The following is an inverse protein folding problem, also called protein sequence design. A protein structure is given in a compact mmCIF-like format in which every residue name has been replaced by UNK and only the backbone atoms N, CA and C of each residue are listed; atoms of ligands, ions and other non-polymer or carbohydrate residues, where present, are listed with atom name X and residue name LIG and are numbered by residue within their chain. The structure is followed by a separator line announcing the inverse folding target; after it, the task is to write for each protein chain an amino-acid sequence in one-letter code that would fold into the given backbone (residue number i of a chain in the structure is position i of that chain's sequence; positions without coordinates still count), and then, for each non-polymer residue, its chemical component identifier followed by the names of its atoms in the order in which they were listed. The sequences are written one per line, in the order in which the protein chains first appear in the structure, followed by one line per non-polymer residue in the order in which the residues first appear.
data_IF_966378892373
#
_entry.id   IF_966378892373
#
_cell.length_a   1.000
_cell.length_b   1.000
_cell.length_c   1.000
_cell.angle_alpha   90.00
_cell.angle_beta   90.00
_cell.angle_gamma   90.00
#
_symmetry.space_group_name_H-M   'P 1'
#
loop_
_entity.id
_entity.type
_entity.pdbx_description
1 polymer ?
#
# COMPACT_ATOMS: atom_id res chain seq x y z
N UNK A 1 11.09 -37.74 -17.49
CA UNK A 1 11.30 -38.28 -16.50
C UNK A 1 10.03 -37.80 -15.39
N UNK A 2 9.82 -38.61 -14.58
CA UNK A 2 9.15 -38.73 -13.44
C UNK A 2 7.60 -38.63 -14.24
N UNK A 3 6.24 -39.64 -14.13
CA UNK A 3 5.46 -40.69 -13.44
C UNK A 3 4.62 -40.41 -12.64
N UNK A 4 3.64 -40.08 -12.66
CA UNK A 4 2.17 -40.09 -12.45
C UNK A 4 1.48 -42.02 -12.06
N UNK A 5 1.44 -42.06 -10.65
CA UNK A 5 1.04 -42.89 -9.76
C UNK A 5 -0.74 -42.79 -9.50
N UNK A 6 -1.66 -43.18 -9.92
CA UNK A 6 -3.09 -43.11 -9.43
C UNK A 6 -3.22 -45.14 -9.53
N UNK A 7 -3.04 -45.21 -8.57
CA UNK A 7 -4.13 -46.70 -8.14
C UNK A 7 -5.35 -46.47 -7.24
N UNK A 8 -6.44 -46.86 -8.20
CA UNK A 8 -6.47 -48.38 -8.11
C UNK A 8 -7.76 -48.54 -7.67
N UNK A 9 -9.26 -48.96 -7.60
CA UNK A 9 -9.79 -50.16 -7.33
C UNK A 9 -11.24 -50.16 -8.32
N UNK A 10 -11.12 -51.13 -9.22
CA UNK A 10 -11.68 -52.72 -8.56
C UNK A 10 -13.24 -52.76 -8.29
N UNK A 11 -14.17 -53.47 -9.56
CA UNK A 11 -14.12 -54.51 -10.22
C UNK A 11 -15.68 -54.21 -10.93
N UNK A 12 -16.00 -54.46 -11.78
CA UNK A 12 -16.05 -55.69 -12.50
C UNK A 12 -17.43 -56.69 -12.25
N UNK A 13 -17.99 -56.41 -13.02
CA UNK A 13 -19.46 -57.83 -13.88
C UNK A 13 -18.66 -57.94 -14.75
N UNK A 14 -18.96 -59.43 -14.75
CA UNK A 14 -20.06 -59.89 -15.57
C UNK A 14 -19.48 -62.00 -15.75
N UNK A 15 -20.07 -62.70 -15.74
CA UNK A 15 -19.49 -64.23 -16.17
C UNK A 15 -21.76 -64.50 -16.80
N UNK A 16 -21.56 -64.99 -17.95
CA UNK A 16 -22.35 -65.80 -18.76
C UNK A 16 -22.88 -67.07 -18.55
N UNK A 17 -23.87 -67.36 -18.68
CA UNK A 17 -24.34 -68.85 -19.19
C UNK A 17 -26.41 -68.91 -19.18
N UNK A 18 -26.78 -69.33 -20.42
CA UNK A 18 -26.98 -70.16 -21.07
C UNK A 18 -28.50 -70.72 -20.76
N UNK A 19 -29.47 -71.46 -22.02
CA UNK A 19 -30.53 -71.37 -21.90
C UNK A 19 -31.00 -73.26 -22.11
N UNK A 20 -31.88 -74.00 -21.55
CA UNK A 20 -33.20 -73.44 -22.15
C UNK A 20 -34.62 -74.25 -21.52
N UNK A 21 -35.76 -74.01 -22.28
CA UNK A 21 -36.83 -74.64 -22.22
C UNK A 21 -37.54 -75.72 -21.24
N UNK A 22 -38.46 -75.41 -20.77
CA UNK A 22 -39.98 -76.72 -21.21
C UNK A 22 -40.70 -76.61 -19.73
N UNK A 23 -41.66 -77.04 -19.66
CA UNK A 23 -42.12 -77.93 -18.48
C UNK A 23 -43.08 -76.88 -17.40
N UNK A 24 -44.60 -77.19 -17.95
CA UNK A 24 -45.60 -77.49 -17.63
C UNK A 24 -45.27 -77.66 -15.61
N UNK A 25 -46.26 -76.65 -14.72
CA UNK A 25 -46.89 -77.55 -13.53
C UNK A 25 -47.57 -76.71 -12.59
N UNK A 26 -49.26 -76.68 -12.35
CA UNK A 26 -49.96 -76.12 -11.78
C UNK A 26 -49.54 -75.68 -10.04
N UNK A 27 -50.05 -75.02 -9.51
CA UNK A 27 -50.42 -75.28 -8.04
C UNK A 27 -49.40 -75.15 -7.01
N UNK A 28 -49.03 -74.14 -6.28
CA UNK A 28 -49.60 -73.59 -5.19
C UNK A 28 -49.24 -72.15 -4.51
N UNK A 29 -50.31 -71.21 -4.24
CA UNK A 29 -50.07 -70.60 -3.01
C UNK A 29 -51.57 -69.51 -3.36
N UNK A 30 -52.41 -69.61 -2.23
CA UNK A 30 -53.50 -68.86 -2.18
C UNK A 30 -52.93 -67.26 -1.48
N UNK A 31 -52.74 -66.18 -2.45
CA UNK A 31 -52.42 -64.84 -1.77
C UNK A 31 -52.92 -64.05 -2.69
N UNK A 32 -54.18 -63.99 -2.42
CA UNK A 32 -55.42 -63.43 -3.11
C UNK A 32 -54.74 -61.45 -3.27
N UNK A 33 -55.04 -60.99 -4.59
CA UNK A 33 -54.20 -59.51 -4.98
C UNK A 33 -54.83 -58.79 -3.49
N UNK A 34 -53.57 -58.49 -3.20
CA UNK A 34 -53.37 -56.88 -2.15
C UNK A 34 -53.32 -56.20 -3.43
N UNK A 35 -54.21 -55.23 -3.71
CA UNK A 35 -54.27 -54.03 -4.35
C UNK A 35 -53.22 -53.30 -4.54
N UNK A 36 -51.67 -53.26 -5.03
CA UNK A 36 -50.72 -52.73 -5.38
C UNK A 36 -51.11 -51.32 -5.91
N UNK A 37 -51.87 -50.35 -5.05
CA UNK A 37 -52.18 -49.21 -5.62
C UNK A 37 -51.38 -48.86 -4.87
N UNK A 38 -49.98 -47.99 -5.96
CA UNK A 38 -49.25 -46.97 -5.43
C UNK A 38 -50.57 -46.07 -5.61
N UNK A 39 -50.29 -45.05 -4.19
CA UNK A 39 -51.26 -43.78 -4.01
C UNK A 39 -50.77 -42.89 -5.81
N UNK A 40 -51.59 -42.52 -6.45
CA UNK A 40 -51.77 -42.23 -7.49
C UNK A 40 -51.31 -40.27 -6.82
N UNK A 41 -49.58 -39.96 -7.40
CA UNK A 41 -49.07 -39.44 -6.81
C UNK A 41 -50.09 -38.19 -7.99
N UNK A 42 -51.20 -37.23 -6.99
CA UNK A 42 -51.93 -36.37 -7.82
C UNK A 42 -51.49 -35.51 -8.37
N UNK A 43 -51.36 -35.27 -9.73
CA UNK A 43 -50.33 -34.78 -10.28
C UNK A 43 -50.41 -33.36 -9.72
N UNK A 44 -49.29 -32.36 -9.58
CA UNK A 44 -49.63 -30.87 -9.28
C UNK A 44 -50.35 -30.34 -10.38
N UNK A 45 -51.63 -30.04 -10.50
CA UNK A 45 -52.49 -29.48 -11.43
C UNK A 45 -52.20 -27.61 -11.72
N UNK A 46 -51.34 -27.06 -12.48
CA UNK A 46 -51.05 -26.47 -12.84
C UNK A 46 -52.25 -24.72 -12.93
N UNK A 47 -53.59 -25.57 -13.26
CA UNK A 47 -54.86 -24.73 -12.93
C UNK A 47 -54.90 -24.59 -12.05
N UNK A 48 -55.33 -25.61 -11.11
CA UNK A 48 -55.80 -25.45 -9.60
C UNK A 48 -54.65 -24.77 -9.07
N UNK A 49 -53.41 -24.49 -9.26
CA UNK A 49 -52.64 -23.32 -8.16
C UNK A 49 -52.97 -22.16 -8.90
N UNK A 50 -52.92 -21.80 -10.31
CA UNK A 50 -53.64 -20.57 -10.88
C UNK A 50 -54.77 -20.23 -10.13
N UNK A 51 -56.01 -21.38 -10.07
CA UNK A 51 -57.00 -20.50 -9.41
C UNK A 51 -57.45 -20.35 -8.11
N UNK A 52 -56.21 -20.79 -7.50
CA UNK A 52 -56.45 -20.81 -5.68
C UNK A 52 -55.59 -19.27 -5.65
N UNK A 53 -54.35 -18.87 -6.47
CA UNK A 53 -53.75 -17.67 -6.47
C UNK A 53 -55.12 -16.50 -7.10
N UNK A 54 -55.59 -17.00 -7.62
CA UNK A 54 -56.46 -16.02 -8.31
C UNK A 54 -57.65 -15.43 -7.31
N UNK A 55 -58.11 -16.63 -6.80
CA UNK A 55 -59.06 -16.67 -5.59
C UNK A 55 -58.83 -15.70 -4.84
N UNK A 56 -57.66 -15.30 -4.13
CA UNK A 56 -56.74 -15.00 -3.18
C UNK A 56 -56.09 -13.59 -3.90
N UNK A 57 -56.24 -13.36 -4.49
CA UNK A 57 -55.74 -11.99 -5.72
C UNK A 57 -56.24 -10.61 -4.83
N UNK A 58 -57.04 -10.32 -4.19
CA UNK A 58 -57.05 -9.36 -3.38
C UNK A 58 -56.10 -9.25 -1.84
N UNK A 59 -55.70 -10.43 -1.24
CA UNK A 59 -55.21 -10.97 -0.66
C UNK A 59 -53.64 -10.40 -1.04
N UNK A 60 -52.95 -10.94 -1.71
CA UNK A 60 -51.80 -10.88 -2.25
C UNK A 60 -51.53 -9.51 -2.89
N UNK A 61 -52.51 -8.42 -3.73
CA UNK A 61 -52.33 -7.42 -3.60
C UNK A 61 -52.17 -6.39 -2.49
N UNK A 62 -53.22 -6.92 -1.50
CA UNK A 62 -53.02 -5.97 -0.33
C UNK A 62 -51.44 -6.06 0.14
N UNK A 63 -51.12 -7.08 0.85
CA UNK A 63 -49.86 -7.86 1.15
C UNK A 63 -48.55 -7.18 0.25
N UNK A 64 -48.51 -6.95 -0.86
CA UNK A 64 -47.61 -6.77 -1.79
C UNK A 64 -47.63 -4.91 -1.83
N UNK A 65 -48.81 -4.15 -1.47
CA UNK A 65 -49.17 -3.07 -1.49
C UNK A 65 -48.59 -2.70 0.01
N UNK A 66 -48.64 -3.39 1.18
CA UNK A 66 -48.88 -2.94 2.39
C UNK A 66 -47.29 -3.44 2.71
N UNK A 67 -46.53 -3.95 1.79
CA UNK A 67 -44.99 -4.49 1.63
C UNK A 67 -43.85 -3.65 1.09
N UNK A 68 -44.67 -2.94 -0.32
CA UNK A 68 -43.80 -1.72 -0.82
C UNK A 68 -44.28 -0.38 -0.23
N UNK A 69 -45.20 -0.26 0.48
CA UNK A 69 -45.48 0.93 0.53
C UNK A 69 -45.03 1.42 1.55
N UNK A 70 -45.15 0.45 3.15
CA UNK A 70 -43.93 0.32 4.50
C UNK A 70 -42.47 0.47 3.98
N UNK A 71 -42.06 -0.48 3.29
CA UNK A 71 -40.49 -0.61 2.87
C UNK A 71 -40.31 1.24 1.78
N UNK A 72 -40.83 1.64 0.99
CA UNK A 72 -40.48 3.09 0.83
C UNK A 72 -41.06 3.84 1.88
N UNK A 73 -41.68 3.72 3.04
CA UNK A 73 -41.72 4.81 4.31
C UNK A 73 -40.68 4.69 4.82
N UNK A 74 -40.18 3.29 5.49
CA UNK A 74 -39.64 3.20 5.66
C UNK A 74 -37.93 3.40 5.54
N UNK A 75 -37.61 3.23 3.50
CA UNK A 75 -36.42 3.27 3.77
C UNK A 75 -35.88 5.12 2.73
N UNK A 76 -37.21 6.24 3.08
CA UNK A 76 -37.27 7.42 3.10
C UNK A 76 -37.60 8.49 4.78
N UNK A 77 -38.04 7.50 5.34
CA UNK A 77 -37.94 8.28 6.83
C UNK A 77 -37.18 7.95 7.96
N UNK A 78 -36.79 6.91 7.68
CA UNK A 78 -35.93 6.34 8.83
C UNK A 78 -34.07 5.92 8.48
N UNK A 79 -33.98 5.71 6.92
CA UNK A 79 -32.61 5.73 6.65
C UNK A 79 -32.26 7.28 6.21
N UNK A 80 -30.69 7.76 6.93
CA UNK A 80 -30.50 9.03 6.43
C UNK A 80 -29.65 8.66 5.10
N UNK A 81 -30.10 9.88 4.51
CA UNK A 81 -29.62 9.74 2.68
C UNK A 81 -27.85 9.80 3.08
N UNK A 82 -27.16 9.29 2.12
CA UNK A 82 -25.52 8.96 2.51
C UNK A 82 -25.37 9.58 0.77
N UNK A 83 -23.84 9.80 1.08
CA UNK A 83 -23.88 10.42 -0.24
C UNK A 83 -22.47 9.95 -0.60
N UNK A 84 -21.89 9.72 -1.69
CA UNK A 84 -20.46 9.15 -1.61
C UNK A 84 -19.51 9.99 -2.13
N UNK A 85 -18.36 10.40 -1.58
CA UNK A 85 -17.46 11.26 -2.63
C UNK A 85 -16.28 10.31 -3.06
N UNK A 86 -15.31 10.51 -4.21
CA UNK A 86 -14.72 9.78 -4.32
C UNK A 86 -13.12 10.59 -4.68
N UNK A 87 -12.12 10.85 -4.22
CA UNK A 87 -10.81 10.85 -5.14
C UNK A 87 -9.81 10.05 -5.29
N UNK A 88 -9.20 10.65 -6.04
CA UNK A 88 -8.09 9.17 -6.75
C UNK A 88 -6.37 9.76 -7.32
N UNK A 89 -5.93 8.71 -6.93
CA UNK A 89 -4.36 9.35 -7.19
C UNK A 89 -3.59 8.02 -7.18
N UNK A 90 -2.51 8.60 -8.15
CA UNK A 90 -1.64 7.60 -8.66
C UNK A 90 -0.06 7.59 -8.18
N UNK A 91 0.62 6.64 -8.05
CA UNK A 91 2.23 6.40 -7.18
C UNK A 91 2.88 7.05 -8.35
N UNK A 92 3.84 8.07 -8.25
CA UNK A 92 4.59 8.29 -9.92
C UNK A 92 6.06 7.66 -9.36
N UNK A 93 6.42 6.63 -10.32
CA UNK A 93 7.21 5.80 -10.30
C UNK A 93 8.57 6.98 -10.92
N UNK A 94 9.30 7.60 -9.81
CA UNK A 94 10.68 8.24 -10.05
C UNK A 94 11.76 7.13 -10.19
N UNK A 95 12.33 7.16 -11.43
CA UNK A 95 13.38 5.80 -11.64
C UNK A 95 14.11 6.22 -10.46
N UNK A 96 14.59 7.02 -9.52
CA UNK A 96 15.55 7.30 -9.06
C UNK A 96 14.97 7.72 -7.23
N UNK A 97 13.86 7.92 -7.08
CA UNK A 97 13.73 8.64 -5.28
C UNK A 97 12.34 8.66 -5.03
N UNK A 98 12.17 8.31 -3.79
CA UNK A 98 10.74 8.40 -3.49
C UNK A 98 10.27 7.13 -2.97
N UNK A 99 9.32 6.36 -3.04
CA UNK A 99 9.20 5.30 -2.56
C UNK A 99 9.32 3.82 -2.73
N UNK A 100 9.61 3.94 -3.99
CA UNK A 100 10.96 2.20 -3.58
C UNK A 100 12.03 2.30 -3.26
N UNK A 101 12.92 3.14 -3.00
CA UNK A 101 13.75 3.21 -2.27
C UNK A 101 13.63 3.07 -0.57
N UNK A 102 12.32 3.81 -0.59
CA UNK A 102 11.67 3.21 0.53
C UNK A 102 11.24 1.91 1.30
N UNK A 103 10.61 0.97 0.28
CA UNK A 103 10.65 0.14 0.22
C UNK A 103 11.11 -0.73 0.05
N UNK A 104 12.63 -0.88 -0.56
CA UNK A 104 13.36 -1.63 -0.74
C UNK A 104 14.50 -1.47 0.49
N UNK A 105 14.28 -0.46 1.31
CA UNK A 105 14.74 -0.23 2.70
C UNK A 105 13.94 -1.39 3.76
N UNK A 106 12.86 -0.96 3.87
CA UNK A 106 11.92 -2.01 4.86
C UNK A 106 11.98 -3.77 4.01
N UNK A 107 12.39 -3.72 3.02
CA UNK A 107 12.96 -4.91 2.81
C UNK A 107 14.38 -5.61 3.37
N UNK A 108 15.05 -4.70 3.80
CA UNK A 108 16.15 -5.04 4.00
C UNK A 108 16.19 -5.33 6.00
N UNK A 109 14.94 -4.99 6.64
CA UNK A 109 15.05 -5.14 8.27
C UNK A 109 13.95 -6.32 8.35
N UNK A 110 14.47 -7.12 7.56
CA UNK A 110 14.17 -8.89 7.91
C UNK A 110 12.31 -9.19 7.90
N UNK A 111 11.71 -8.22 7.29
CA UNK A 111 9.90 -8.16 7.24
C UNK A 111 9.85 -8.92 6.23
N UNK A 112 9.65 -10.11 6.23
CA UNK A 112 9.41 -11.06 5.03
C UNK A 112 7.91 -10.87 4.86
N UNK A 113 7.91 -9.96 4.03
CA UNK A 113 6.95 -9.49 3.20
C UNK A 113 6.65 -10.79 2.21
N UNK A 114 5.37 -11.65 2.13
CA UNK A 114 5.27 -13.09 1.48
C UNK A 114 5.51 -11.90 0.20
N UNK A 115 6.11 -13.43 -0.55
CA UNK A 115 6.86 -12.98 -2.61
C UNK A 115 5.69 -12.36 -3.34
N UNK A 116 4.76 -11.69 -3.15
CA UNK A 116 3.93 -10.60 -4.00
C UNK A 116 4.96 -9.07 -3.63
N UNK A 117 5.64 -8.74 -4.55
CA UNK A 117 6.14 -7.56 -5.06
C UNK A 117 4.94 -6.39 -4.75
N UNK A 118 5.10 -5.88 -3.31
CA UNK A 118 4.07 -4.69 -2.92
C UNK A 118 4.12 -3.42 -3.63
N UNK A 119 3.52 -3.59 -4.50
CA UNK A 119 3.32 -2.20 -5.37
C UNK A 119 3.33 -1.13 -4.60
N UNK A 120 3.62 -0.04 -5.22
CA UNK A 120 3.79 1.26 -4.82
C UNK A 120 2.47 1.69 -4.58
N UNK A 121 1.32 1.43 -5.28
CA UNK A 121 0.26 1.84 -4.54
C UNK A 121 -0.51 0.57 -3.50
N UNK A 122 -0.02 -0.53 -3.26
CA UNK A 122 -0.32 -0.93 -1.63
C UNK A 122 0.76 -0.08 -0.58
N UNK A 123 1.32 0.37 -1.13
CA UNK A 123 2.20 1.08 0.38
C UNK A 123 1.54 2.35 0.06
N UNK A 124 0.70 3.08 -0.89
CA UNK A 124 -0.07 4.30 -0.49
C UNK A 124 -1.42 3.89 0.25
N UNK A 125 -1.84 3.07 0.01
CA UNK A 125 -3.04 2.29 0.74
C UNK A 125 -2.45 2.11 2.19
N UNK A 126 -1.52 1.57 2.52
CA UNK A 126 -1.15 1.02 4.38
C UNK A 126 -1.11 2.63 4.73
N UNK A 127 -0.33 3.40 3.83
CA UNK A 127 -0.23 4.60 4.75
C UNK A 127 -1.63 5.18 5.02
N UNK A 128 -2.71 5.25 4.21
CA UNK A 128 -3.93 5.59 4.22
C UNK A 128 -4.72 5.20 5.11
N UNK A 129 -4.20 4.04 5.29
CA UNK A 129 -4.90 3.47 6.16
C UNK A 129 -5.04 3.01 7.73
N UNK A 130 -3.24 3.68 7.96
CA UNK A 130 -2.56 3.91 8.99
C UNK A 130 -3.71 4.64 10.29
N UNK A 131 -3.50 4.45 11.35
CA UNK A 131 -3.92 4.93 12.26
C UNK A 131 -3.67 6.63 12.79
N UNK A 132 -2.04 6.70 12.01
CA UNK A 132 -1.60 7.86 12.61
C UNK A 132 -2.37 9.22 11.52
N UNK A 133 -2.18 8.55 10.35
CA UNK A 133 -3.11 9.49 9.23
C UNK A 133 -4.30 9.50 9.41
N UNK A 134 -5.47 8.82 10.05
CA UNK A 134 -6.59 8.75 10.35
C UNK A 134 -6.89 9.79 11.31
N UNK A 135 -6.11 9.75 12.75
CA UNK A 135 -5.82 10.70 13.69
C UNK A 135 -5.79 12.13 12.90
N UNK A 136 -4.86 12.32 12.10
CA UNK A 136 -4.23 13.85 11.39
C UNK A 136 -5.68 14.39 10.82
N UNK A 137 -6.45 13.74 9.88
CA UNK A 137 -7.04 13.99 9.32
C UNK A 137 -8.42 14.15 10.06
N UNK A 138 -8.77 13.68 11.27
CA UNK A 138 -10.05 13.98 12.30
C UNK A 138 -9.47 15.64 12.72
N UNK A 139 -8.07 15.54 13.09
CA UNK A 139 -7.70 16.67 13.81
C UNK A 139 -7.83 17.92 12.78
N UNK A 140 -7.41 17.73 11.58
CA UNK A 140 -7.65 18.75 10.55
C UNK A 140 -8.78 19.52 10.33
N UNK A 141 -9.84 18.42 10.18
CA UNK A 141 -11.57 18.95 10.24
C UNK A 141 -12.35 18.83 11.66
N UNK A 142 -11.86 18.36 12.90
CA UNK A 142 -12.19 18.57 14.07
C UNK A 142 -13.20 17.46 14.32
N UNK A 143 -13.00 16.30 13.18
CA UNK A 143 -14.07 15.38 13.14
C UNK A 143 -15.14 14.57 14.44
N UNK A 144 -14.18 14.90 15.14
CA UNK A 144 -14.82 14.21 16.30
C UNK A 144 -16.07 15.21 17.42
N UNK A 145 -15.94 16.47 16.55
CA UNK A 145 -17.47 17.04 17.14
C UNK A 145 -18.40 16.84 16.10
N UNK A 146 -17.93 16.64 14.91
CA UNK A 146 -18.91 16.29 13.96
C UNK A 146 -19.43 14.35 14.41
N UNK A 147 -19.00 13.82 14.31
CA UNK A 147 -18.89 12.44 14.59
C UNK A 147 -19.87 12.11 16.14
N UNK A 148 -19.65 13.06 16.76
CA UNK A 148 -20.25 13.41 18.50
C UNK A 148 -21.34 14.44 18.50
N UNK A 149 -22.17 14.47 17.20
CA UNK A 149 -22.60 15.89 17.39
C UNK A 149 -23.95 15.72 18.77
N UNK A 150 -24.14 14.55 19.25
CA UNK A 150 -24.96 14.44 20.42
C UNK A 150 -24.71 14.97 21.50
N UNK A 151 -23.13 14.91 21.60
CA UNK A 151 -22.04 14.51 22.88
C UNK A 151 -21.51 16.10 23.05
N UNK A 152 -21.68 17.02 21.90
CA UNK A 152 -20.99 18.42 21.81
C UNK A 152 -22.09 19.71 21.96
N UNK A 153 -21.65 20.47 22.37
CA UNK A 153 -22.15 21.72 22.86
C UNK A 153 -21.77 23.00 21.97
N UNK A 154 -22.61 23.51 20.43
CA UNK A 154 -21.94 24.49 19.76
C UNK A 154 -21.88 25.94 20.17
N UNK A 155 -22.42 26.00 21.01
CA UNK A 155 -22.79 27.18 21.78
C UNK A 155 -21.58 27.58 22.86
N UNK A 156 -21.27 26.59 24.02
CA UNK A 156 -20.91 26.40 24.94
C UNK A 156 -19.02 26.28 23.88
N UNK A 157 -18.75 25.64 23.33
CA UNK A 157 -17.53 24.84 22.39
C UNK A 157 -17.25 24.15 23.62
N UNK A 158 -17.71 23.02 24.32
CA UNK A 158 -17.45 22.32 25.32
C UNK A 158 -18.38 20.88 25.25
N UNK A 159 -17.61 19.71 25.44
CA UNK A 159 -18.12 18.93 25.46
C UNK A 159 -19.34 18.63 26.96
N UNK A 160 -20.52 18.05 26.90
CA UNK A 160 -21.42 18.44 27.60
C UNK A 160 -20.98 17.71 28.96
N UNK A 161 -20.41 16.85 28.64
CA UNK A 161 -20.15 15.57 29.87
C UNK A 161 -18.57 15.36 29.21
N UNK A 162 -17.46 16.50 30.00
CA UNK A 162 -16.07 16.29 29.92
C UNK A 162 -15.73 14.72 29.75
N UNK A 163 -16.19 13.98 31.01
CA UNK A 163 -15.55 12.48 31.25
C UNK A 163 -15.90 11.90 29.77
N UNK A 164 -16.91 12.37 29.45
CA UNK A 164 -17.48 11.35 28.33
C UNK A 164 -17.02 11.65 26.86
N UNK A 165 -15.85 12.82 26.71
CA UNK A 165 -15.91 13.60 25.64
C UNK A 165 -15.01 11.87 24.76
N UNK A 166 -15.77 11.92 23.46
CA UNK A 166 -14.91 11.14 22.36
C UNK A 166 -13.40 11.53 22.75
N UNK A 167 -12.92 9.63 22.55
CA UNK A 167 -11.02 9.77 22.28
C UNK A 167 -10.95 9.59 20.91
N UNK A 168 -9.60 10.11 20.65
CA UNK A 168 -9.12 9.98 18.74
C UNK A 168 -9.23 8.26 18.67
N UNK A 169 -9.53 7.49 19.36
CA UNK A 169 -9.36 6.45 18.95
C UNK A 169 -10.99 6.10 17.93
N UNK A 170 -12.10 6.45 19.17
CA UNK A 170 -13.22 6.85 18.75
C UNK A 170 -13.34 7.20 17.28
N UNK A 171 -12.79 8.44 17.43
CA UNK A 171 -13.11 9.07 15.95
C UNK A 171 -12.09 8.02 14.66
N UNK A 172 -11.06 7.78 15.04
CA UNK A 172 -10.47 6.34 14.12
C UNK A 172 -11.56 5.54 13.42
N UNK A 173 -11.89 4.84 14.76
CA UNK A 173 -13.06 3.83 14.63
C UNK A 173 -14.24 4.57 13.74
N UNK A 174 -14.84 5.70 14.08
CA UNK A 174 -16.17 6.21 13.00
C UNK A 174 -15.09 6.30 11.38
N UNK A 175 -14.50 7.15 11.56
CA UNK A 175 -13.80 7.50 10.00
C UNK A 175 -13.14 6.18 9.52
N UNK A 176 -13.16 5.08 9.90
CA UNK A 176 -12.55 4.13 9.49
C UNK A 176 -13.88 3.11 8.66
N UNK A 177 -15.29 3.34 9.30
CA UNK A 177 -16.52 2.71 8.89
C UNK A 177 -17.04 3.42 7.67
N UNK A 178 -16.45 4.93 7.42
CA UNK A 178 -17.28 5.43 6.27
C UNK A 178 -16.30 5.84 5.24
N UNK A 179 -14.71 5.08 5.79
CA UNK A 179 -13.56 5.68 4.30
C UNK A 179 -13.49 4.24 3.78
N UNK A 180 -13.34 4.02 2.57
CA UNK A 180 -12.55 3.00 2.07
C UNK A 180 -11.67 3.23 0.86
N UNK A 181 -10.29 2.89 1.18
CA UNK A 181 -9.36 2.61 0.39
C UNK A 181 -9.76 1.31 -0.43
N UNK A 182 -9.14 1.65 -2.32
CA UNK A 182 -8.97 0.70 -3.01
C UNK A 182 -8.01 0.48 -4.23
N UNK A 183 -6.93 -0.38 -4.61
CA UNK A 183 -5.96 -0.23 -5.34
C UNK A 183 -6.32 -0.89 -6.54
N UNK A 184 -6.90 -0.20 -7.60
CA UNK A 184 -6.33 -1.19 -8.61
C UNK A 184 -5.18 -1.58 -9.14
N UNK A 185 -4.47 -2.40 -9.06
CA UNK A 185 -3.34 -3.60 -9.62
C UNK A 185 -3.04 -3.60 -10.69
N UNK A 186 -4.08 -3.79 -12.16
CA UNK A 186 -3.76 -3.40 -13.35
C UNK A 186 -3.28 -1.95 -13.81
N UNK A 187 -3.56 -0.48 -13.15
CA UNK A 187 -3.05 0.94 -13.47
C UNK A 187 -2.55 1.23 -12.19
N UNK A 188 -2.50 0.83 -11.26
CA UNK A 188 -1.84 1.28 -10.02
C UNK A 188 -2.78 2.19 -9.07
N UNK A 189 -3.71 2.76 -9.78
CA UNK A 189 -5.10 3.71 -8.94
C UNK A 189 -5.45 3.08 -7.83
N UNK A 190 -5.44 4.44 -7.05
CA UNK A 190 -5.26 4.40 -5.29
C UNK A 190 -7.11 5.48 -5.37
N UNK A 191 -7.88 4.54 -4.87
CA UNK A 191 -9.27 5.14 -4.82
C UNK A 191 -9.65 4.95 -3.24
N UNK A 192 -9.85 6.73 -2.67
CA UNK A 192 -10.36 6.96 -1.84
C UNK A 192 -12.11 7.33 -1.54
N UNK A 193 -12.23 7.00 -1.52
CA UNK A 193 -14.43 6.86 -1.45
C UNK A 193 -14.79 7.04 0.28
N UNK A 194 -15.21 8.53 0.52
CA UNK A 194 -16.09 8.72 1.73
C UNK A 194 -17.71 8.56 1.62
N UNK A 195 -18.41 8.04 2.83
CA UNK A 195 -19.49 8.31 2.37
C UNK A 195 -20.14 9.02 3.75
N UNK A 196 -20.73 9.61 3.05
CA UNK A 196 -21.04 10.73 4.76
C UNK A 196 -22.51 11.21 4.15
N UNK A 197 -23.20 12.04 5.49
CA UNK A 197 -24.78 12.32 4.90
C UNK A 197 -24.75 13.46 4.30
N UNK A 198 -23.47 14.80 4.27
CA UNK A 198 -23.42 16.04 3.91
C UNK A 198 -22.45 15.65 2.54
N UNK A 199 -23.11 16.10 1.94
CA UNK A 199 -22.00 16.34 0.58
C UNK A 199 -20.59 16.96 0.31
N UNK A 200 -20.88 17.83 1.21
CA UNK A 200 -19.78 19.07 0.97
C UNK A 200 -18.43 18.51 2.16
N UNK A 201 -19.29 18.07 3.38
CA UNK A 201 -17.78 17.44 3.66
C UNK A 201 -17.54 15.59 4.05
N UNK A 202 -18.39 14.88 3.12
CA UNK A 202 -17.66 14.05 2.74
C UNK A 202 -16.37 14.28 1.00
N UNK A 203 -17.28 15.22 0.40
CA UNK A 203 -15.62 15.49 -0.05
C UNK A 203 -14.40 16.01 0.43
N UNK A 204 -14.66 17.37 1.25
CA UNK A 204 -13.60 17.69 2.26
C UNK A 204 -12.61 16.73 2.89
N UNK A 205 -13.21 15.44 3.51
CA UNK A 205 -12.40 14.29 4.22
C UNK A 205 -11.99 13.89 3.10
N UNK A 206 -12.39 13.43 2.16
CA UNK A 206 -11.42 12.73 0.92
C UNK A 206 -10.57 13.23 0.09
N UNK A 207 -10.85 14.58 0.31
CA UNK A 207 -9.04 15.52 -0.16
C UNK A 207 -8.69 16.33 1.31
N UNK A 208 -9.24 15.73 2.38
CA UNK A 208 -7.72 15.67 3.56
C UNK A 208 -7.11 14.40 3.72
N UNK A 209 -7.71 13.70 2.76
CA UNK A 209 -7.03 12.24 3.05
C UNK A 209 -5.51 12.14 2.14
N UNK A 210 -5.85 13.00 0.98
CA UNK A 210 -4.44 13.48 -0.34
C UNK A 210 -3.71 14.32 0.77
N UNK A 211 -4.25 15.53 1.40
CA UNK A 211 -2.89 16.29 2.00
C UNK A 211 -2.41 15.99 2.93
N UNK A 212 -3.44 14.75 4.09
CA UNK A 212 -2.50 14.38 4.99
C UNK A 212 -1.50 13.20 4.29
N UNK A 213 -2.08 12.60 3.58
CA UNK A 213 -0.57 11.40 2.77
C UNK A 213 0.41 12.74 2.50
N UNK A 214 -0.27 13.47 1.74
CA UNK A 214 1.44 14.16 1.43
C UNK A 214 1.84 14.75 2.73
N UNK A 215 1.40 15.06 3.43
CA UNK A 215 2.11 15.89 4.65
C UNK A 215 3.09 14.35 5.32
N UNK A 216 2.49 13.38 5.22
CA UNK A 216 2.58 12.06 6.13
C UNK A 216 4.29 11.64 5.47
N UNK A 217 4.19 11.94 4.01
CA UNK A 217 5.24 10.90 3.08
C UNK A 217 6.07 12.06 3.47
N UNK A 218 5.93 13.55 3.13
CA UNK A 218 7.03 14.98 3.18
C UNK A 218 7.54 14.59 4.65
N UNK A 219 6.98 14.08 5.49
CA UNK A 219 7.77 14.45 6.80
C UNK A 219 9.00 12.95 7.28
N UNK A 220 8.11 11.73 6.55
CA UNK A 220 8.83 10.56 6.67
C UNK A 220 9.72 10.24 6.00
N UNK A 221 9.87 10.88 4.60
CA UNK A 221 10.50 10.65 3.30
C UNK A 221 11.64 10.91 3.72
N UNK A 222 12.19 9.83 4.50
CA UNK A 222 14.06 10.06 4.60
C UNK A 222 14.23 9.30 2.85
N UNK A 223 13.97 10.56 1.99
CA UNK A 223 14.26 10.73 0.31
C UNK A 223 15.90 9.79 0.01
N UNK A 224 15.92 9.80 -0.91
CA UNK A 224 17.10 9.59 -1.67
C UNK A 224 18.13 10.29 -1.30
N UNK A 225 17.56 11.30 -2.26
CA UNK A 225 18.08 12.93 -1.98
C UNK A 225 18.40 13.48 -0.57
N UNK A 226 17.63 12.96 -0.19
CA UNK A 226 18.15 13.61 1.94
C UNK A 226 19.08 13.66 2.15
N UNK A 227 18.70 11.67 2.53
CA UNK A 227 20.14 10.95 2.88
C UNK A 227 21.29 11.58 2.15
N UNK A 228 21.52 11.47 1.08
CA UNK A 228 22.48 11.72 0.12
C UNK A 228 22.91 13.24 0.93
N UNK A 229 22.21 14.64 1.02
CA UNK A 229 22.85 15.72 1.71
C UNK A 229 23.18 15.67 2.52
N UNK A 230 22.33 14.81 3.61
CA UNK A 230 23.14 14.79 4.98
C UNK A 230 24.16 13.84 5.11
N UNK A 231 24.42 13.01 4.50
CA UNK A 231 25.94 12.00 4.48
C UNK A 231 26.66 12.99 3.85
N UNK A 232 26.62 13.70 2.96
CA UNK A 232 27.55 14.80 2.05
C UNK A 232 27.83 15.91 3.17
N UNK A 233 26.94 16.15 4.04
CA UNK A 233 26.91 17.65 4.70
C UNK A 233 27.64 17.11 6.11
N UNK A 234 27.74 16.06 6.88
CA UNK A 234 28.46 15.49 7.54
C UNK A 234 30.13 15.43 6.51
N UNK A 235 30.60 14.68 5.81
CA UNK A 235 31.39 14.80 4.94
C UNK A 235 32.09 15.90 4.88
N UNK A 236 31.52 17.05 4.44
CA UNK A 236 31.52 18.43 4.37
C UNK A 236 32.52 18.95 5.69
N UNK A 237 32.13 19.01 6.85
CA UNK A 237 31.96 18.65 8.20
C UNK A 237 33.25 18.65 8.73
N UNK A 238 33.68 17.19 8.22
CA UNK A 238 34.47 16.47 8.63
C UNK A 238 36.18 16.90 8.01
N UNK A 239 35.67 17.35 6.54
CA UNK A 239 37.01 17.51 5.87
C UNK A 239 37.14 19.05 6.05
N UNK A 240 36.49 19.59 6.47
CA UNK A 240 36.48 21.06 6.85
C UNK A 240 37.40 21.14 8.06
N UNK A 241 37.52 20.02 9.19
CA UNK A 241 37.86 20.10 10.50
C UNK A 241 39.64 19.27 10.17
N UNK A 242 39.15 18.61 8.73
CA UNK A 242 40.63 17.90 8.76
C UNK A 242 41.56 19.10 7.86
N UNK A 243 40.93 19.49 7.13
CA UNK A 243 41.76 20.65 6.66
C UNK A 243 42.25 21.65 7.68
N UNK A 244 41.49 22.24 8.43
CA UNK A 244 42.10 23.11 9.57
C UNK A 244 43.14 22.55 9.96
N UNK A 245 43.31 21.65 10.80
CA UNK A 245 44.10 20.84 11.18
C UNK A 245 45.73 20.64 10.42
N UNK A 246 45.46 19.99 9.16
CA UNK A 246 46.16 20.22 7.80
C UNK A 246 47.08 21.72 7.85
N UNK A 247 46.41 22.99 7.96
CA UNK A 247 46.81 24.21 7.49
C UNK A 247 47.61 24.34 8.95
N UNK A 248 46.86 23.85 10.24
CA UNK A 248 48.22 24.15 11.68
C UNK A 248 49.27 23.94 11.64
N UNK A 249 48.85 22.36 11.28
CA UNK A 249 50.14 21.67 10.91
C UNK A 249 51.41 22.12 9.93
N UNK A 250 50.97 22.66 8.68
CA UNK A 250 52.17 23.25 8.04
C UNK A 250 52.37 24.79 8.20
N UNK A 251 51.46 25.92 8.92
CA UNK A 251 51.92 26.79 9.51
C UNK A 251 52.75 26.61 10.78
N UNK A 252 52.83 25.37 11.58
CA UNK A 252 53.11 25.42 12.33
C UNK A 252 54.87 25.23 12.40
N UNK A 253 54.92 23.95 11.11
CA UNK A 253 56.01 23.82 10.39
C UNK A 253 56.70 25.37 9.83
N UNK A 254 56.23 25.60 9.09
CA UNK A 254 56.77 26.84 8.82
C UNK A 254 57.08 28.27 9.43
N UNK A 255 56.47 28.69 10.71
CA UNK A 255 56.90 28.83 11.68
C UNK A 255 58.46 28.55 12.32
N UNK A 256 58.57 27.19 12.99
CA UNK A 256 59.24 26.72 13.61
C UNK A 256 60.68 26.72 12.90
N UNK A 257 60.66 26.03 11.02
CA UNK A 257 62.10 25.95 10.31
C UNK A 257 62.22 26.74 9.62
N UNK A 258 60.83 27.79 9.43
CA UNK A 258 61.22 29.58 8.81
C UNK A 258 61.87 29.04 7.42
N UNK A 259 60.83 27.80 6.58
CA UNK A 259 61.49 27.23 5.35
C UNK A 259 60.38 27.92 4.54
N UNK A 260 60.71 28.03 3.40
CA UNK A 260 59.44 29.35 3.10
C UNK A 260 59.66 28.86 0.96
N UNK A 261 60.74 27.89 0.79
CA UNK A 261 60.86 28.05 -0.42
C UNK A 261 60.43 26.36 -1.15
N UNK A 262 59.58 26.36 -1.73
CA UNK A 262 59.61 25.17 -3.41
C UNK A 262 59.69 25.52 -4.45
N UNK A 263 59.78 24.39 -5.30
CA UNK A 263 59.65 25.60 -6.81
C UNK A 263 59.06 25.12 -7.47
N UNK A 264 58.66 25.73 -8.83
CA UNK A 264 56.73 25.82 -9.06
C UNK A 264 56.63 24.82 -9.54
N UNK A 265 57.98 23.45 -10.63
CA UNK A 265 57.43 22.23 -10.65
C UNK A 265 57.30 21.52 -9.78
N UNK A 266 57.79 21.76 -8.22
CA UNK A 266 57.11 20.40 -7.24
C UNK A 266 56.01 20.55 -6.82
N UNK A 267 55.36 21.97 -7.08
CA UNK A 267 54.21 22.55 -6.10
C UNK A 267 53.04 22.11 -7.34
N UNK A 268 53.39 22.11 -8.90
CA UNK A 268 52.60 21.65 -10.11
C UNK A 268 52.33 20.08 -10.05
N UNK A 269 53.35 19.02 -9.22
CA UNK A 269 53.37 18.00 -9.46
C UNK A 269 52.55 17.71 -8.22
N UNK A 270 52.44 18.66 -6.99
CA UNK A 270 51.60 18.17 -5.67
C UNK A 270 50.29 18.76 -5.68
N UNK A 271 49.84 19.51 -6.40
CA UNK A 271 48.75 19.95 -6.68
C UNK A 271 47.79 19.06 -7.86
N UNK A 272 48.66 18.24 -8.86
CA UNK A 272 48.27 17.37 -9.76
C UNK A 272 47.62 15.93 -9.06
N UNK A 273 49.04 15.67 -8.37
CA UNK A 273 48.74 14.42 -7.47
C UNK A 273 47.10 14.42 -6.24
N UNK A 274 47.24 15.49 -5.83
CA UNK A 274 46.14 15.99 -5.34
C UNK A 274 44.95 16.38 -5.63
N UNK A 275 44.48 16.56 -6.94
CA UNK A 275 43.99 16.50 -7.78
C UNK A 275 43.26 15.01 -7.84
N UNK A 276 44.09 14.38 -8.08
CA UNK A 276 43.47 12.92 -8.39
C UNK A 276 43.49 12.18 -6.97
N UNK A 277 44.08 12.28 -6.37
CA UNK A 277 43.35 11.94 -4.64
C UNK A 277 42.03 12.41 -4.33
N UNK A 278 42.03 14.13 -4.72
CA UNK A 278 40.72 14.46 -4.43
C UNK A 278 39.77 13.80 -5.32
N UNK A 279 39.83 13.34 -6.07
CA UNK A 279 38.73 12.61 -7.24
C UNK A 279 38.51 11.31 -6.69
N UNK A 280 39.60 10.44 -6.49
CA UNK A 280 39.44 9.28 -5.39
C UNK A 280 38.14 9.84 -4.23
N UNK A 281 38.85 10.21 -3.54
CA UNK A 281 38.12 10.71 -2.57
C UNK A 281 37.13 10.64 -2.50
N UNK A 282 36.34 11.53 -3.46
CA UNK A 282 34.93 12.30 -4.05
C UNK A 282 34.25 10.88 -4.31
N UNK A 283 34.67 10.36 -5.16
CA UNK A 283 34.48 9.03 -5.79
C UNK A 283 33.67 7.93 -4.99
N UNK A 284 35.47 7.73 -3.73
CA UNK A 284 35.12 6.90 -2.45
C UNK A 284 33.38 7.29 -1.85
N UNK A 285 33.22 8.24 -1.35
CA UNK A 285 32.08 9.30 -1.07
C UNK A 285 30.87 8.68 -1.59
N UNK A 286 31.21 8.74 -3.15
CA UNK A 286 29.90 8.92 -3.91
C UNK A 286 29.27 7.37 -3.85
N UNK A 287 30.24 6.34 -4.03
CA UNK A 287 29.86 4.99 -3.54
C UNK A 287 29.55 4.04 -2.21
N UNK A 288 30.03 5.39 -1.12
CA UNK A 288 29.38 5.05 -0.06
C UNK A 288 27.86 5.13 0.69
N UNK A 289 27.85 6.56 -0.04
CA UNK A 289 26.70 7.47 -0.14
C UNK A 289 25.50 6.21 -0.76
N UNK A 290 26.08 5.52 -2.16
CA UNK A 290 25.23 4.67 -2.67
C UNK A 290 25.04 3.66 -1.95
N UNK A 291 25.80 2.67 -1.48
CA UNK A 291 26.21 1.37 -0.67
C UNK A 291 25.12 1.85 0.90
N UNK A 292 24.53 2.70 1.43
CA UNK A 292 23.45 3.50 2.16
C UNK A 292 22.47 2.67 2.07
N UNK A 293 21.95 2.54 0.34
CA UNK A 293 20.37 2.38 0.24
C UNK A 293 20.60 1.32 -1.37
N UNK A 294 21.22 0.91 -1.75
CA UNK A 294 21.96 0.01 -2.72
C UNK A 294 22.34 -1.48 -2.37
N UNK A 295 21.99 -2.59 -3.05
CA UNK A 295 22.67 -3.52 -3.10
C UNK A 295 23.77 -3.69 -3.95
N UNK A 296 25.31 -4.35 -3.53
CA UNK A 296 26.43 -4.65 -4.50
C UNK A 296 25.93 -5.24 -5.91
N UNK A 297 24.95 -5.28 -5.85
CA UNK A 297 24.60 -5.89 -7.49
C UNK A 297 23.84 -5.17 -8.29
N UNK A 298 24.34 -3.85 -7.86
CA UNK A 298 23.42 -3.00 -8.50
C UNK A 298 24.56 -2.14 -9.58
N UNK A 299 24.23 -1.96 -10.88
CA UNK A 299 24.98 -1.69 -11.93
C UNK A 299 25.63 -0.50 -11.41
N UNK A 300 25.44 0.53 -11.32
CA UNK A 300 25.60 2.06 -10.25
C UNK A 300 26.95 1.63 -9.74
N UNK A 301 26.46 0.47 -8.59
CA UNK A 301 27.75 0.11 -7.90
C UNK A 301 29.01 -0.23 -8.69
N UNK A 302 28.25 -1.21 -9.39
CA UNK A 302 29.84 -1.33 -10.13
C UNK A 302 30.26 -1.05 -10.91
N UNK A 303 29.80 0.27 -11.98
CA UNK A 303 30.40 1.04 -12.51
C UNK A 303 30.98 2.02 -11.56
N UNK A 304 30.74 2.58 -10.61
CA UNK A 304 31.51 3.27 -9.70
C UNK A 304 32.74 2.54 -9.03
N UNK A 305 32.59 1.07 -8.81
CA UNK A 305 33.82 0.24 -8.08
C UNK A 305 35.22 0.47 -9.18
N UNK A 306 34.39 0.42 -10.55
CA UNK A 306 35.51 -0.14 -11.55
C UNK A 306 36.44 1.26 -11.89
N UNK A 307 34.87 2.48 -11.75
CA UNK A 307 35.99 3.88 -12.00
C UNK A 307 36.71 4.03 -10.79
N UNK A 308 37.05 3.75 -9.76
CA UNK A 308 37.64 4.20 -8.40
C UNK A 308 38.75 3.12 -8.43
N UNK A 309 38.61 1.93 -9.23
CA UNK A 309 39.68 1.11 -9.60
C UNK A 309 40.76 1.34 -10.77
N UNK A 310 40.07 2.39 -11.41
CA UNK A 310 41.11 2.48 -12.30
C UNK A 310 41.88 4.29 -11.89
N UNK A 311 41.01 4.95 -11.36
CA UNK A 311 41.39 6.66 -10.91
C UNK A 311 42.71 6.24 -9.83
N UNK A 312 42.31 4.67 -8.89
CA UNK A 312 43.58 4.46 -7.93
C UNK A 312 44.56 3.76 -8.40
N UNK A 313 44.74 3.09 -9.68
CA UNK A 313 45.57 2.46 -10.65
C UNK A 313 46.60 3.55 -11.44
N UNK A 314 45.67 4.63 -11.49
CA UNK A 314 46.00 5.57 -12.29
C UNK A 314 47.53 6.79 -11.04
N UNK A 315 46.43 6.77 -9.86
CA UNK A 315 47.19 7.18 -8.51
C UNK A 315 48.38 6.32 -8.18
N UNK A 316 48.46 5.13 -8.16
CA UNK A 316 49.62 4.36 -7.83
C UNK A 316 51.04 4.98 -9.17
N UNK A 317 50.21 4.61 -10.51
CA UNK A 317 51.00 5.07 -11.19
C UNK A 317 51.78 6.40 -11.56
N UNK A 318 50.98 7.70 -11.05
CA UNK A 318 52.03 8.66 -10.72
C UNK A 318 52.88 8.88 -9.40
N UNK A 319 52.04 8.14 -8.12
CA UNK A 319 52.81 8.20 -6.88
C UNK A 319 54.03 7.20 -7.03
N UNK A 320 54.32 5.82 -7.69
CA UNK A 320 55.52 4.94 -8.36
C UNK A 320 56.04 5.68 -9.29
N UNK A 321 55.84 6.79 -10.08
CA UNK A 321 57.08 7.25 -11.24
C UNK A 321 57.51 8.67 -10.45
N UNK A 322 56.93 9.35 -9.39
CA UNK A 322 57.44 10.39 -9.03
C UNK A 322 58.44 10.07 -7.21
N UNK A 323 58.17 8.68 -7.33
CA UNK A 323 59.47 7.59 -6.67
C UNK A 323 60.46 7.33 -7.23
N UNK A 324 60.11 6.89 -8.33
CA UNK A 324 61.36 6.51 -9.09
C UNK A 324 62.22 7.67 -9.93
N UNK A 325 61.98 8.65 -10.34
CA UNK A 325 62.36 10.29 -10.44
C UNK A 325 62.94 10.98 -9.35
N UNK A 326 62.39 10.15 -8.09
CA UNK A 326 62.40 11.40 -6.77
C UNK A 326 63.70 11.18 -6.33
N UNK A 327 64.75 10.29 -6.60
CA UNK A 327 65.88 10.11 -6.08
C UNK A 327 66.78 11.66 -5.98
N UNK A 328 66.64 11.85 -7.41
CA UNK A 328 67.85 13.10 -7.65
C UNK A 328 67.21 14.44 -8.24
N UNK A 329 66.00 14.85 -8.52
CA UNK A 329 65.27 16.23 -8.11
C UNK A 329 64.55 16.82 -7.92
N UNK A 330 63.46 16.27 -6.52
CA UNK A 330 63.92 17.11 -5.57
C UNK A 330 64.82 17.25 -4.88
N UNK A 331 65.65 18.39 -5.33
CA UNK A 331 66.93 18.81 -4.84
C UNK A 331 66.37 19.94 -3.97
N UNK A 332 65.10 19.91 -2.43
CA UNK A 332 65.18 20.97 -2.00
C UNK A 332 66.61 21.87 -1.78
N UNK A 333 67.49 22.81 -2.48
CA UNK A 333 68.59 23.17 -1.46
C UNK A 333 68.59 23.43 -0.05
N UNK A 334 69.33 23.03 0.62
CA UNK A 334 69.30 23.26 1.95
C UNK A 334 69.32 22.31 3.31
N UNK A 335 68.02 20.96 2.98
CA UNK A 335 68.16 20.51 4.04
C UNK A 335 67.04 18.89 3.31
N UNK A 336 67.63 17.92 2.73
CA UNK A 336 66.90 17.25 2.02
C UNK A 336 65.35 16.91 3.14
N UNK A 337 65.70 16.49 3.89
CA UNK A 337 64.56 15.81 4.70
C UNK A 337 63.41 17.00 5.10
N UNK A 338 64.20 18.66 5.27
CA UNK A 338 63.02 19.49 5.45
C UNK A 338 61.84 20.13 4.24
N UNK A 339 62.76 19.52 3.21
CA UNK A 339 62.22 19.55 2.07
C UNK A 339 61.18 18.66 1.78
N UNK A 340 61.61 17.59 2.24
CA UNK A 340 60.54 16.08 2.50
C UNK A 340 59.13 16.43 3.14
N UNK A 341 59.55 17.04 4.34
CA UNK A 341 58.28 17.13 5.30
C UNK A 341 57.70 18.58 4.66
N UNK A 342 57.92 19.38 4.23
CA UNK A 342 57.13 20.45 3.49
C UNK A 342 56.25 19.83 2.51
N UNK A 343 56.96 19.40 1.78
CA UNK A 343 56.01 18.99 0.71
C UNK A 343 54.92 17.69 0.93
N UNK A 344 54.96 17.13 1.88
CA UNK A 344 54.17 16.40 2.38
C UNK A 344 53.08 17.02 3.23
N UNK A 345 53.35 17.95 4.15
CA UNK A 345 52.37 19.09 4.64
C UNK A 345 52.21 19.79 3.39
N UNK A 346 52.03 20.44 2.84
CA UNK A 346 51.75 21.09 1.83
C UNK A 346 51.01 19.84 1.05
N UNK A 347 50.84 18.78 0.87
CA UNK A 347 50.12 18.28 -0.10
C UNK A 347 49.07 18.06 0.23
N UNK A 348 49.34 17.22 2.32
CA UNK A 348 47.90 16.97 2.72
C UNK A 348 46.74 18.76 2.73
N UNK A 349 47.39 19.56 3.16
CA UNK A 349 46.42 20.88 2.80
C UNK A 349 45.59 20.95 1.41
N UNK A 350 46.34 20.56 0.62
CA UNK A 350 46.22 21.00 -0.99
C UNK A 350 44.72 19.97 -0.97
N UNK A 351 45.17 18.58 -0.61
CA UNK A 351 44.78 17.47 -0.49
C UNK A 351 43.17 17.69 -0.15
N UNK A 352 42.88 17.98 1.27
CA UNK A 352 42.14 18.18 2.13
C UNK A 352 41.37 19.63 1.21
N UNK A 353 41.80 20.63 0.86
CA UNK A 353 41.11 21.93 0.26
C UNK A 353 40.61 21.42 -1.48
N UNK A 354 41.20 20.52 -2.03
CA UNK A 354 40.76 19.64 -3.28
C UNK A 354 39.20 19.00 -2.80
N UNK A 355 39.38 18.02 -1.62
CA UNK A 355 38.47 17.06 -1.17
C UNK A 355 37.43 18.14 -0.61
N UNK A 356 37.54 18.63 -0.12
CA UNK A 356 36.53 20.09 0.65
C UNK A 356 35.19 20.77 -1.05
N UNK A 357 36.53 21.54 -1.50
CA UNK A 357 35.92 21.88 -2.88
C UNK A 357 35.28 21.07 -3.66
N UNK A 358 35.19 19.56 -3.72
CA UNK A 358 34.38 18.80 -4.71
C UNK A 358 33.37 18.37 -3.95
N UNK A 359 33.16 17.95 -2.93
CA UNK A 359 32.40 17.71 -1.41
C UNK A 359 31.41 19.08 -1.34
N UNK A 360 31.82 19.95 -1.45
CA UNK A 360 30.78 21.26 -1.60
C UNK A 360 29.84 21.36 -2.55
N UNK A 361 31.17 21.28 -3.78
CA UNK A 361 30.22 20.86 -4.86
C UNK A 361 29.11 20.03 -5.23
N UNK A 362 29.00 18.64 -4.65
CA UNK A 362 28.11 18.07 -4.41
C UNK A 362 27.17 18.10 -3.56
N UNK A 363 27.15 18.75 -2.33
CA UNK A 363 26.27 18.98 -1.40
C UNK A 363 25.54 19.96 -1.61
N UNK A 364 26.32 20.52 -2.27
CA UNK A 364 25.28 21.68 -3.01
C UNK A 364 24.19 21.30 -4.32
N UNK A 365 24.31 20.57 -4.99
CA UNK A 365 24.23 20.15 -6.04
C UNK A 365 22.51 18.83 -5.41
N UNK A 366 23.48 18.20 -4.16
CA UNK A 366 22.42 17.55 -3.51
C UNK A 366 21.31 18.10 -2.81
N UNK A 367 21.69 19.31 -2.63
CA UNK A 367 20.60 20.06 -2.08
C UNK A 367 19.58 20.86 -2.85
N UNK A 368 20.10 20.83 -3.71
CA UNK A 368 19.20 21.40 -5.05
C UNK A 368 18.34 20.12 -5.43
N UNK A 369 18.53 19.24 -5.60
CA UNK A 369 18.31 18.07 -6.06
C UNK A 369 17.16 17.07 -4.81
N UNK A 370 17.23 17.56 -3.44
CA UNK A 370 16.05 17.80 -2.31
C UNK A 370 15.07 18.36 -2.70
N UNK A 371 15.30 19.83 -3.23
CA UNK A 371 14.36 20.74 -3.39
C UNK A 371 13.50 20.78 -4.26
N UNK A 372 14.31 19.74 -5.30
CA UNK A 372 13.38 19.63 -6.38
C UNK A 372 12.80 18.07 -6.22
N UNK A 373 12.61 17.85 -5.23
CA UNK A 373 12.20 15.40 -5.54
C UNK A 373 10.92 15.88 -5.13
N UNK A 374 9.85 16.14 -6.47
CA UNK A 374 8.65 15.90 -6.44
C UNK A 374 8.11 15.38 -5.71
N UNK A 375 6.79 15.17 -5.22
CA UNK A 375 5.86 14.50 -4.94
C UNK A 375 5.49 13.34 -5.25
N UNK A 376 5.56 12.37 -4.34
CA UNK A 376 5.65 10.74 -4.18
C UNK A 376 4.73 9.63 -5.13
N UNK A 377 3.59 10.61 -5.36
CA UNK A 377 2.07 10.57 -5.94
C UNK A 377 1.47 11.85 -6.75
N UNK A 378 0.72 11.69 -7.55
CA UNK A 378 0.21 12.53 -8.16
C UNK A 378 -1.21 12.53 -8.38
N UNK A 379 -2.09 13.31 -8.00
CA UNK A 379 -3.71 13.55 -7.53
C UNK A 379 -3.95 13.41 -9.08
N UNK A 380 -4.95 12.67 -9.59
CA UNK A 380 -5.48 12.66 -10.78
C UNK A 380 -6.99 13.46 -11.01
N UNK A 381 -7.75 12.86 -9.78
CA UNK A 381 -9.13 13.56 -9.00
C UNK A 381 -9.43 13.87 -7.79
N UNK A 382 -9.31 14.96 -7.66
CA UNK A 382 -10.24 15.67 -7.04
C UNK A 382 -11.06 15.51 -6.15
N UNK A 383 -12.01 15.12 -5.02
CA UNK A 383 -13.06 15.12 -4.70
C UNK A 383 -14.30 16.14 -4.79
N UNK A 384 -14.91 15.91 -5.36
CA UNK A 384 -16.13 17.01 -5.70
C UNK A 384 -17.72 16.43 -4.39
N UNK A 385 -17.81 17.46 -4.00
CA UNK A 385 -19.55 17.14 -3.79
C UNK A 385 -20.40 16.68 -4.73
N UNK A 386 -20.85 15.35 -4.45
CA UNK A 386 -21.94 14.29 -5.51
C UNK A 386 -23.31 14.56 -4.82
N UNK A 387 -23.52 15.32 -6.41
CA UNK A 387 -24.89 15.53 -6.64
C UNK A 387 -26.05 14.81 -6.43
N UNK A 388 -25.99 13.01 -6.59
CA UNK A 388 -26.83 12.43 -6.26
C UNK A 388 -26.58 11.45 -5.13
N UNK A 389 -27.60 10.95 -4.08
CA UNK A 389 -27.63 10.18 -3.01
C UNK A 389 -26.66 8.66 -3.45
N UNK A 390 -25.96 8.42 -2.73
CA UNK A 390 -25.71 7.15 -2.48
C UNK A 390 -26.32 5.80 -2.27
N UNK A 391 -27.02 6.12 -0.95
CA UNK A 391 -27.78 5.23 -0.30
C UNK A 391 -29.01 5.83 0.14
N UNK A 392 -30.28 5.40 1.09
CA UNK A 392 -30.74 4.24 0.22
C UNK A 392 -30.71 4.07 -1.20
N UNK A 393 -31.14 3.05 -2.09
CA UNK A 393 -31.38 2.72 -3.03
C UNK A 393 -33.04 2.10 -3.33
N UNK A 394 -33.94 3.11 -3.18
CA UNK A 394 -35.34 2.98 -2.77
C UNK A 394 -36.16 2.22 -3.62
N UNK A 395 -35.90 2.68 -5.20
CA UNK A 395 -35.89 1.80 -5.98
C UNK A 395 -35.97 0.02 -6.26
N UNK A 396 -34.20 0.22 -5.65
CA UNK A 396 -33.95 -1.36 -5.73
C UNK A 396 -34.62 -2.48 -4.51
N UNK A 397 -34.68 -1.20 -3.41
CA UNK A 397 -35.50 -2.37 -2.24
C UNK A 397 -36.80 -1.82 -2.08
N UNK A 398 -37.49 -1.32 -2.92
CA UNK A 398 -38.98 -1.32 -3.25
C UNK A 398 -39.13 -2.39 -4.33
N UNK A 399 -38.56 -2.73 -4.55
CA UNK A 399 -38.83 -3.97 -5.96
C UNK A 399 -38.43 -5.19 -5.26
N UNK A 400 -37.14 -5.35 -4.64
CA UNK A 400 -36.79 -6.38 -3.90
C UNK A 400 -37.65 -6.75 -2.91
N UNK A 401 -38.27 -5.99 -2.33
CA UNK A 401 -39.72 -6.07 -1.08
C UNK A 401 -41.14 -6.77 -1.92
N UNK A 402 -41.31 -5.75 -3.01
CA UNK A 402 -42.32 -6.06 -3.70
C UNK A 402 -41.98 -7.35 -3.89
N UNK A 403 -40.85 -8.11 -4.62
CA UNK A 403 -40.86 -9.73 -5.29
C UNK A 403 -40.90 -10.63 -3.82
N UNK A 404 -40.07 -10.44 -2.48
CA UNK A 404 -40.20 -11.03 -1.51
C UNK A 404 -41.79 -11.34 -0.54
N UNK A 405 -42.37 -9.94 -0.84
CA UNK A 405 -43.50 -9.75 -0.68
C UNK A 405 -44.66 -11.00 -1.52
N UNK A 406 -44.57 -11.12 -2.95
CA UNK A 406 -45.31 -11.54 -3.65
C UNK A 406 -45.10 -13.60 -2.98
N UNK A 407 -43.60 -13.78 -2.81
CA UNK A 407 -43.19 -15.33 -2.35
C UNK A 407 -44.05 -15.43 -1.53
N UNK A 408 -43.39 -14.51 -0.50
CA UNK A 408 -44.28 -15.08 0.70
C UNK A 408 -45.97 -15.04 1.02
N UNK A 409 -46.12 -14.25 0.51
CA UNK A 409 -47.65 -14.39 -0.30
C UNK A 409 -48.34 -15.73 -0.25
N UNK A 410 -47.47 -16.03 -1.49
CA UNK A 410 -48.03 -17.51 -1.95
C UNK A 410 -47.77 -18.54 -1.49
N UNK A 411 -46.66 -18.47 -0.44
CA UNK A 411 -46.31 -19.34 0.51
C UNK A 411 -47.24 -19.29 1.76
N UNK A 412 -47.97 -18.33 1.58
CA UNK A 412 -48.93 -18.43 3.46
C UNK A 412 -50.70 -18.78 2.42
N UNK A 413 -50.80 -18.45 1.77
CA UNK A 413 -51.94 -18.94 0.96
C UNK A 413 -51.88 -20.52 0.90
N UNK A 414 -50.68 -21.26 0.17
CA UNK A 414 -51.11 -22.56 0.28
C UNK A 414 -50.88 -23.15 1.60
N UNK A 415 -49.77 -23.12 2.65
CA UNK A 415 -49.87 -23.12 3.77
C UNK A 415 -51.14 -23.40 4.14
N UNK A 416 -51.92 -22.06 4.17
CA UNK A 416 -53.57 -22.06 5.15
C UNK A 416 -53.90 -22.85 4.64
N UNK A 417 -54.39 -23.37 3.14
CA UNK A 417 -54.89 -23.96 2.21
C UNK A 417 -54.18 -25.52 3.10
N UNK A 418 -53.11 -26.04 3.28
CA UNK A 418 -52.57 -27.29 3.64
C UNK A 418 -53.69 -27.70 5.27
N UNK A 419 -52.71 -26.64 6.16
CA UNK A 419 -53.37 -27.07 7.65
C UNK A 419 -55.04 -27.00 7.06
N UNK A 420 -55.92 -26.10 6.84
CA UNK A 420 -56.83 -26.29 6.63
C UNK A 420 -57.28 -27.96 6.40
N UNK A 421 -57.23 -27.87 4.89
CA UNK A 421 -57.24 -29.63 4.39
C UNK A 421 -57.15 -30.68 5.77
N UNK A 422 -55.65 -30.54 6.10
CA UNK A 422 -55.17 -31.71 7.30
C UNK A 422 -56.14 -31.96 8.46
N UNK A 423 -57.03 -30.47 8.67
CA UNK A 423 -57.76 -30.22 10.18
C UNK A 423 -58.95 -30.65 9.48
N UNK A 424 -59.65 -30.69 8.54
CA UNK A 424 -60.64 -31.48 7.86
C UNK A 424 -60.92 -33.14 7.61
N UNK A 425 -59.28 -33.33 7.38
CA UNK A 425 -58.91 -34.84 7.48
C UNK A 425 -59.14 -35.71 8.59
N UNK A 426 -58.43 -34.66 9.75
CA UNK A 426 -58.58 -35.00 11.04
C UNK A 426 -59.59 -35.74 11.66
N UNK A 427 -60.87 -34.12 11.69
CA UNK A 427 -62.18 -34.17 11.86
C UNK A 427 -62.82 -35.07 11.55
N UNK A 428 -62.50 -35.67 10.07
CA UNK A 428 -63.67 -36.67 9.75
C UNK A 428 -63.09 -37.78 10.32
N UNK A 429 -62.07 -38.01 10.35
CA UNK A 429 -60.99 -39.95 11.01
C UNK A 429 -61.74 -39.43 12.69
N UNK A 430 -61.61 -38.45 13.39
CA UNK A 430 -62.40 -38.63 14.63
C UNK A 430 -63.89 -38.57 14.65
N UNK A 431 -65.02 -38.68 13.70
CA UNK A 431 -65.96 -38.80 13.58
C UNK A 431 -66.42 -40.53 12.57
N UNK A 432 -65.36 -40.42 11.82
CA UNK A 432 -65.53 -42.53 11.89
C UNK A 432 -65.37 -43.56 12.87
N UNK A 433 -64.49 -43.11 13.63
CA UNK A 433 -64.41 -43.91 15.41
C UNK A 433 -64.98 -43.33 16.17
#
# INVERSE_FOLDING_TARGET
MELMKEESFEKEQKGASTLPEDGSQQACCPFRGGDSSWPEEEGLDLLELWLVLWNHRKFLLALFLVATISTGCLSLFVFPKIYQAKASLIPVESREGGLSSYLSMLGGIGLSLPAGKATPSQTLVAILESRTLKEKVISRLDLLKIFSEKEWDPLRKEWKDPIKAPSLEDGVKALRGITRVSDERRTGLVTITVEWKDPALASEIANAHILELEGFINANALSVAKKKRLFLEAQVSKTKRELSEAEERFKDFQQEKRFVAMNEQAEAAIRGLAELKGMVAAKEVELDVIRTYATPLNPKVQLLESQLAELRKQLERLEANHSKEGGSKLSLAGAPELGLTYGRLKRDVVFHEKVLELLTQQYELARIEESKEDVAFQVIDWAVPPVKKYKPETRTNVLLAGVLSILLGTTLVFGYRYVRRVRQDLRAKLKSS
#
